data_IF_832750043278
#
_entry.id   IF_832750043278
#
_cell.length_a   1.000
_cell.length_b   1.000
_cell.length_c   1.000
_cell.angle_alpha   90.00
_cell.angle_beta   90.00
_cell.angle_gamma   90.00
#
_symmetry.space_group_name_H-M   'P 1'
#
loop_
_entity.id
_entity.type
_entity.pdbx_description
1 polymer ?
#
# COMPACT_ATOMS: atom_id res chain seq x y z
N UNK A 1 0.45 5.71 -4.91
CA UNK A 1 1.32 6.77 -5.45
C UNK A 1 2.52 6.71 -6.51
N UNK A 2 3.44 5.64 -5.51
CA UNK A 2 4.41 5.26 -6.39
C UNK A 2 4.63 4.01 -7.78
N UNK A 3 3.60 2.82 -7.40
CA UNK A 3 2.87 2.61 -8.10
C UNK A 3 2.21 3.02 -9.56
N UNK A 4 1.23 4.30 -9.20
CA UNK A 4 0.97 4.69 -10.16
C UNK A 4 1.79 5.08 -10.99
N UNK A 5 2.83 5.83 -10.40
CA UNK A 5 4.09 6.64 -11.37
C UNK A 5 4.55 5.08 -12.29
N UNK A 6 4.78 4.21 -11.85
CA UNK A 6 5.08 2.76 -12.28
C UNK A 6 4.42 2.76 -13.49
N UNK A 7 3.29 2.63 -13.20
CA UNK A 7 1.78 1.89 -14.01
C UNK A 7 2.14 2.95 -15.45
N UNK A 8 2.67 4.51 -15.02
CA UNK A 8 2.39 5.75 -16.24
C UNK A 8 3.48 5.16 -17.28
N UNK A 9 5.02 5.29 -16.51
CA UNK A 9 6.13 5.32 -17.04
C UNK A 9 6.34 4.02 -17.76
N UNK A 10 6.00 2.72 -17.26
CA UNK A 10 6.06 1.65 -18.10
C UNK A 10 4.92 0.94 -18.75
N UNK A 11 3.53 1.62 -18.54
CA UNK A 11 2.29 1.31 -19.59
C UNK A 11 2.11 -0.25 -19.52
N UNK A 12 2.70 -0.24 -18.15
CA UNK A 12 2.11 -2.26 -17.69
C UNK A 12 0.80 -2.40 -16.77
N UNK A 13 0.19 -3.55 -16.66
CA UNK A 13 -1.07 -4.22 -16.21
C UNK A 13 -0.88 -3.64 -14.51
N UNK A 14 -1.47 -3.96 -13.74
CA UNK A 14 -1.42 -3.74 -12.44
C UNK A 14 -2.76 -4.50 -12.07
N UNK A 15 -1.82 -5.40 -10.66
CA UNK A 15 -3.36 -6.21 -10.00
C UNK A 15 -2.82 -5.61 -8.39
N UNK A 16 -4.59 -5.14 -7.93
CA UNK A 16 -4.02 -4.82 -6.51
C UNK A 16 -4.92 -5.36 -5.65
N UNK A 17 -4.51 -6.06 -4.77
CA UNK A 17 -4.93 -6.95 -4.01
C UNK A 17 -5.78 -6.38 -2.65
N UNK A 18 -6.98 -6.75 -2.28
CA UNK A 18 -7.51 -6.44 -1.21
C UNK A 18 -8.09 -7.06 -0.51
N UNK A 19 -7.11 -7.46 1.01
CA UNK A 19 -6.87 -9.04 1.67
C UNK A 19 -8.13 -8.44 2.72
N UNK A 20 -9.48 -8.35 2.65
CA UNK A 20 -10.48 -8.92 3.66
C UNK A 20 -10.71 -9.82 4.14
N UNK A 21 -10.04 -10.81 3.90
CA UNK A 21 -9.72 -11.98 4.48
C UNK A 21 -8.84 -12.14 5.50
N UNK A 22 -7.75 -11.90 5.25
CA UNK A 22 -6.58 -11.33 6.21
C UNK A 22 -7.17 -10.37 7.31
N UNK A 23 -7.93 -9.37 6.85
CA UNK A 23 -8.54 -8.31 8.03
C UNK A 23 -9.71 -8.94 8.93
N UNK A 24 -10.39 -9.86 7.93
CA UNK A 24 -11.39 -11.19 8.38
C UNK A 24 -10.50 -11.84 10.11
N UNK A 25 -9.62 -12.57 9.51
CA UNK A 25 -8.55 -13.01 10.17
C UNK A 25 -8.08 -12.85 11.57
N UNK A 26 -6.92 -11.73 11.06
CA UNK A 26 -6.60 -11.11 12.36
C UNK A 26 -7.42 -9.74 12.86
N UNK A 27 -8.10 -9.24 12.93
CA UNK A 27 -9.04 -8.47 13.73
C UNK A 27 -10.08 -8.93 13.55
N UNK A 28 -10.91 -10.09 13.57
CA UNK A 28 -11.87 -10.49 13.62
C UNK A 28 -12.92 -10.02 13.48
N UNK A 29 -12.99 -9.71 12.25
CA UNK A 29 -13.93 -8.51 11.67
C UNK A 29 -14.84 -9.57 10.80
N UNK A 30 -16.39 -9.01 11.10
CA UNK A 30 -17.38 -10.20 10.26
C UNK A 30 -16.99 -9.88 8.35
N UNK A 31 -17.33 -10.58 8.15
CA UNK A 31 -17.15 -11.01 6.48
C UNK A 31 -17.63 -9.97 5.40
N UNK A 32 -18.59 -9.60 5.76
CA UNK A 32 -19.53 -8.32 5.07
C UNK A 32 -19.00 -7.08 5.69
N UNK A 33 -18.81 -7.02 6.82
CA UNK A 33 -17.87 -5.68 6.65
C UNK A 33 -16.41 -5.16 6.68
N UNK A 34 -15.84 -6.71 5.94
CA UNK A 34 -14.51 -6.85 5.58
C UNK A 34 -14.60 -6.48 4.35
N UNK A 35 -15.41 -7.15 3.81
CA UNK A 35 -15.99 -6.65 2.49
C UNK A 35 -16.29 -5.69 2.00
N UNK A 36 -17.04 -4.88 2.71
CA UNK A 36 -17.57 -3.29 2.64
C UNK A 36 -16.37 -2.45 2.73
N UNK A 37 -15.18 -2.70 3.66
CA UNK A 37 -13.98 -1.68 3.71
C UNK A 37 -13.37 -2.07 2.70
N UNK A 38 -13.10 -3.37 2.07
CA UNK A 38 -12.52 -3.30 0.99
C UNK A 38 -12.82 -2.62 -0.21
N UNK A 39 -14.18 -2.31 -0.47
CA UNK A 39 -14.98 -1.59 -1.13
C UNK A 39 -14.63 -0.17 -1.11
N UNK A 40 -14.70 0.39 0.03
CA UNK A 40 -14.30 1.77 0.48
C UNK A 40 -13.32 2.06 -0.24
N UNK A 41 -12.02 1.05 0.81
CA UNK A 41 -10.38 1.36 0.31
C UNK A 41 -10.46 1.18 -1.11
N UNK A 42 -11.16 0.67 -1.75
CA UNK A 42 -11.07 0.32 -3.25
C UNK A 42 -11.14 1.91 -4.24
N UNK A 43 -12.50 2.96 -3.52
CA UNK A 43 -12.39 3.95 -3.66
C UNK A 43 -10.84 4.81 -3.89
N UNK A 44 -10.73 4.62 -2.38
CA UNK A 44 -9.15 5.53 -1.88
C UNK A 44 -8.13 5.15 -3.54
N UNK A 45 -8.08 4.20 -3.55
CA UNK A 45 -7.02 3.53 -4.11
C UNK A 45 -7.40 4.20 -5.70
N UNK A 46 -8.67 3.71 -6.43
CA UNK A 46 -9.33 4.54 -7.36
C UNK A 46 -8.55 6.16 -7.49
N UNK A 47 -8.98 6.94 -6.50
CA UNK A 47 -8.93 8.29 -6.27
C UNK A 47 -7.02 8.36 -6.22
N UNK A 48 -6.27 8.02 -6.44
CA UNK A 48 -4.89 7.60 -6.88
C UNK A 48 -4.11 8.20 -8.59
N UNK A 49 -5.95 7.94 -9.17
CA UNK A 49 -5.35 7.84 -10.81
C UNK A 49 -5.21 6.56 -11.66
N UNK A 50 -5.11 5.85 -11.21
CA UNK A 50 -5.02 4.77 -12.06
C UNK A 50 -5.88 4.25 -12.95
N UNK A 51 -5.11 3.66 -14.03
CA UNK A 51 -6.05 3.53 -15.66
C UNK A 51 -6.95 2.30 -15.14
N UNK A 52 -8.26 2.53 -15.57
CA UNK A 52 -8.73 1.38 -15.77
C UNK A 52 -8.79 0.50 -16.71
N UNK A 53 -8.19 0.75 -18.05
CA UNK A 53 -7.77 0.02 -18.50
C UNK A 53 -6.63 -0.90 -18.74
N UNK A 54 -5.95 -1.01 -17.62
CA UNK A 54 -4.70 -1.44 -17.13
C UNK A 54 -4.24 -2.13 -16.05
N UNK A 55 -5.85 -1.28 -14.98
CA UNK A 55 -5.70 -1.93 -13.33
C UNK A 55 -7.23 -2.95 -13.16
N UNK A 56 -6.92 -3.76 -12.79
CA UNK A 56 -7.72 -4.72 -11.96
C UNK A 56 -7.12 -4.91 -10.71
N UNK A 57 -8.54 -4.71 -9.57
CA UNK A 57 -8.30 -4.13 -8.05
C UNK A 57 -9.07 -5.34 -7.79
N UNK A 58 -9.02 -6.49 -6.81
CA UNK A 58 -9.58 -7.35 -6.43
C UNK A 58 -10.12 -7.73 -4.78
N UNK A 59 -10.75 -8.20 -4.16
CA UNK A 59 -11.21 -8.92 -2.84
C UNK A 59 -10.53 -10.13 -2.97
N UNK A 60 -10.18 -10.67 -1.71
CA UNK A 60 -9.79 -12.01 -1.77
C UNK A 60 -10.62 -12.86 -1.27
N UNK A 61 -12.00 -12.48 -1.03
CA UNK A 61 -13.13 -12.80 -0.94
C UNK A 61 -14.04 -12.86 -1.75
N UNK A 62 -13.58 -12.07 -2.79
CA UNK A 62 -14.87 -12.39 -4.59
C UNK A 62 -13.59 -12.92 -5.53
N UNK A 63 -12.16 -13.01 -5.57
CA UNK A 63 -11.28 -14.01 -6.52
C UNK A 63 -10.86 -14.70 -6.22
N UNK A 64 -10.86 -15.51 -4.96
CA UNK A 64 -10.21 -16.90 -4.78
C UNK A 64 -11.24 -18.17 -5.10
N UNK A 65 -11.22 -18.94 -5.73
CA UNK A 65 -11.13 -19.66 -6.93
C UNK A 65 -10.24 -19.77 -8.18
N UNK A 66 -10.97 -21.07 -8.48
CA UNK A 66 -10.78 -21.37 -9.97
C UNK A 66 -9.44 -21.52 -9.98
N UNK A 67 -8.26 -21.30 -11.01
CA UNK A 67 -7.08 -20.85 -11.23
C UNK A 67 -6.05 -20.59 -10.18
N UNK A 68 -6.77 -19.25 -9.32
CA UNK A 68 -6.22 -18.90 -7.97
C UNK A 68 -5.83 -19.50 -6.88
N UNK A 69 -6.40 -20.09 -6.57
CA UNK A 69 -6.85 -21.43 -5.71
C UNK A 69 -6.03 -22.66 -6.07
N UNK A 70 -6.08 -22.65 -7.17
CA UNK A 70 -4.92 -24.23 -7.85
C UNK A 70 -3.38 -23.86 -7.54
N UNK A 71 -3.46 -22.47 -7.89
CA UNK A 71 -2.00 -21.94 -7.24
C UNK A 71 -1.54 -21.53 -6.00
N UNK A 72 -2.83 -21.56 -5.39
CA UNK A 72 -2.22 -21.64 -3.43
C UNK A 72 -1.93 -23.02 -3.22
N UNK A 73 -2.51 -23.51 -3.63
CA UNK A 73 -2.19 -25.06 -2.98
C UNK A 73 -1.11 -25.80 -4.18
N UNK A 74 -0.49 -25.39 -5.27
CA UNK A 74 0.67 -25.77 -5.57
C UNK A 74 2.32 -24.76 -4.54
N UNK A 75 1.67 -23.77 -4.76
CA UNK A 75 2.39 -22.90 -3.23
C UNK A 75 2.65 -23.72 -2.11
N UNK A 76 1.47 -24.04 -1.46
CA UNK A 76 1.23 -24.20 -0.12
C UNK A 76 2.07 -25.98 0.16
N UNK A 77 1.91 -26.46 -0.82
CA UNK A 77 2.48 -27.91 -1.06
C UNK A 77 4.06 -27.78 -0.81
N UNK A 78 4.52 -26.75 -0.91
CA UNK A 78 5.83 -26.49 -0.87
C UNK A 78 6.44 -25.23 0.46
N UNK A 79 5.57 -25.54 1.23
CA UNK A 79 5.90 -25.02 2.36
C UNK A 79 5.75 -25.63 3.48
N UNK A 80 6.52 -25.87 4.77
CA UNK A 80 6.06 -26.26 5.91
C UNK A 80 5.76 -25.92 6.96
N UNK A 81 5.27 -25.92 7.57
CA UNK A 81 4.31 -25.55 9.44
C UNK A 81 5.69 -24.74 10.28
N UNK A 82 6.80 -25.45 10.07
CA UNK A 82 8.28 -25.00 10.43
C UNK A 82 8.69 -23.56 10.01
N UNK A 83 8.60 -23.45 8.81
CA UNK A 83 8.82 -22.21 7.80
C UNK A 83 7.88 -21.15 8.05
N UNK A 84 6.45 -21.72 7.96
CA UNK A 84 5.72 -20.24 8.61
C UNK A 84 5.88 -19.64 10.16
N UNK A 85 6.38 -20.72 10.87
CA UNK A 85 6.51 -20.45 12.54
C UNK A 85 7.50 -19.64 12.43
N UNK A 86 8.90 -19.92 11.44
CA UNK A 86 10.18 -19.19 11.55
C UNK A 86 9.71 -17.58 10.82
N UNK A 87 8.93 -18.01 9.62
CA UNK A 87 8.84 -16.18 8.97
C UNK A 87 8.07 -15.34 9.58
N UNK A 88 6.93 -15.80 10.01
CA UNK A 88 5.66 -15.18 10.69
C UNK A 88 5.34 -15.11 12.10
N UNK A 89 6.35 -16.56 12.92
CA UNK A 89 5.90 -16.42 13.78
C UNK A 89 4.64 -17.28 14.39
N UNK A 90 4.06 -17.97 13.53
CA UNK A 90 2.71 -18.49 13.65
C UNK A 90 2.93 -19.90 14.03
N UNK A 91 2.03 -20.28 15.51
CA UNK A 91 2.05 -20.91 16.04
C UNK A 91 0.77 -22.25 16.10
N UNK A 92 0.73 -23.41 16.65
CA UNK A 92 -0.11 -24.41 16.58
C UNK A 92 -1.65 -23.90 17.14
N UNK A 93 -1.28 -22.58 18.21
CA UNK A 93 -2.51 -22.32 18.75
C UNK A 93 -3.18 -20.99 17.86
N UNK A 94 -2.66 -20.88 16.81
CA UNK A 94 -3.33 -19.62 15.84
C UNK A 94 -4.47 -20.64 15.26
N UNK A 95 -5.55 -19.91 14.49
CA UNK A 95 -6.49 -20.12 13.54
C UNK A 95 -5.55 -20.70 12.49
N UNK A 96 -5.81 -21.83 11.91
CA UNK A 96 -5.69 -22.64 10.31
C UNK A 96 -5.88 -21.78 9.33
N UNK A 97 -6.63 -20.88 9.81
CA UNK A 97 -6.69 -19.63 8.52
C UNK A 97 -5.68 -18.37 8.36
N UNK A 98 -4.82 -18.09 9.70
CA UNK A 98 -3.52 -17.64 9.67
C UNK A 98 -2.64 -18.54 9.02
N UNK A 99 -2.84 -20.01 8.76
CA UNK A 99 -1.75 -20.50 8.52
C UNK A 99 -1.57 -20.66 6.98
N UNK A 100 -2.56 -20.43 6.48
CA UNK A 100 -3.27 -20.68 4.76
C UNK A 100 -3.11 -19.26 4.17
N UNK A 101 -3.36 -18.22 5.18
CA UNK A 101 -3.16 -16.62 4.11
C UNK A 101 -2.01 -16.52 3.70
N UNK A 102 -0.70 -16.80 3.68
CA UNK A 102 0.35 -16.36 3.27
C UNK A 102 0.66 -16.51 1.27
N UNK A 103 -0.16 -17.99 1.66
CA UNK A 103 -0.59 -18.29 0.48
C UNK A 103 -1.26 -17.45 -0.71
N UNK A 104 -2.66 -17.04 0.25
CA UNK A 104 -3.16 -15.77 -0.51
C UNK A 104 -2.66 -14.72 -1.47
N UNK A 105 -1.11 -14.11 -0.22
CA UNK A 105 -0.86 -12.99 -0.35
C UNK A 105 0.22 -13.38 -1.57
N UNK A 106 0.90 -14.82 -1.66
CA UNK A 106 1.84 -15.00 -2.28
C UNK A 106 1.65 -14.99 -4.29
N UNK A 107 0.20 -16.06 -4.24
CA UNK A 107 -0.18 -16.02 -5.39
C UNK A 107 -0.30 -14.92 -6.42
N UNK A 108 -0.98 -13.58 -6.34
CA UNK A 108 -0.93 -12.80 -7.18
C UNK A 108 0.19 -12.31 -7.67
N UNK A 109 1.30 -13.00 -7.42
CA UNK A 109 2.74 -12.87 -8.11
C UNK A 109 3.12 -13.69 -9.10
N UNK A 110 1.68 -14.59 -9.59
CA UNK A 110 2.16 -15.52 -10.70
C UNK A 110 1.29 -15.25 -11.79
N UNK A 111 1.43 -14.78 -12.74
CA UNK A 111 0.35 -14.43 -13.82
C UNK A 111 -0.59 -15.62 -14.45
N UNK A 112 -0.43 -17.04 -13.91
CA UNK A 112 -1.14 -18.28 -13.76
C UNK A 112 -2.83 -17.90 -12.85
N UNK A 113 -2.68 -17.02 -11.91
CA UNK A 113 -3.78 -16.76 -10.89
C UNK A 113 -4.90 -15.85 -11.68
N UNK A 114 -4.01 -14.91 -12.72
CA UNK A 114 -5.44 -14.37 -13.82
C UNK A 114 -5.03 -14.54 -14.74
N UNK A 115 -5.79 -15.76 -15.41
CA UNK A 115 -5.93 -16.29 -16.72
C UNK A 115 -6.65 -15.00 -17.64
N UNK A 116 -7.75 -14.56 -17.40
CA UNK A 116 -8.27 -13.75 -17.89
C UNK A 116 -7.95 -12.23 -18.39
N UNK A 117 -6.38 -12.06 -17.68
CA UNK A 117 -6.11 -11.31 -17.81
C UNK A 117 -4.77 -11.53 -18.91
N UNK A 118 -4.18 -12.63 -18.16
CA UNK A 118 -2.58 -13.42 -19.33
C UNK A 118 -3.03 -14.12 -19.45
N UNK A 119 -3.73 -14.69 -20.22
CA UNK A 119 -3.67 -15.62 -21.01
C UNK A 119 -3.03 -16.12 -22.25
N UNK A 120 -2.42 -17.25 -22.24
CA UNK A 120 -1.29 -17.54 -22.89
C UNK A 120 0.16 -16.50 -22.41
N UNK A 121 0.18 -16.09 -21.62
CA UNK A 121 1.44 -14.96 -20.90
C UNK A 121 1.89 -15.85 -20.01
N UNK A 122 2.08 -16.82 -19.74
CA UNK A 122 2.73 -17.92 -17.90
C UNK A 122 3.82 -17.01 -17.53
N UNK A 123 4.46 -16.60 -18.11
CA UNK A 123 6.27 -16.47 -18.11
C UNK A 123 5.96 -14.52 -17.58
N UNK A 124 5.56 -14.01 -17.40
CA UNK A 124 5.46 -12.66 -17.31
C UNK A 124 5.85 -12.38 -15.94
N UNK A 125 7.17 -11.20 -15.63
CA UNK A 125 7.30 -11.12 -14.76
C UNK A 125 6.71 -9.96 -13.45
N UNK A 126 6.75 -10.53 -12.32
CA UNK A 126 5.66 -9.55 -11.11
C UNK A 126 6.71 -8.53 -10.75
N UNK A 127 6.75 -6.96 -10.60
CA UNK A 127 7.34 -6.14 -9.91
C UNK A 127 6.39 -5.98 -8.84
N UNK A 128 6.54 -5.99 -7.66
CA UNK A 128 5.97 -6.01 -5.93
C UNK A 128 6.47 -4.19 -5.61
N UNK A 129 5.78 -3.18 -5.70
CA UNK A 129 6.24 -1.88 -4.78
C UNK A 129 5.86 -1.99 -3.51
N UNK A 130 6.25 -2.28 -2.41
CA UNK A 130 5.63 -2.43 -0.81
C UNK A 130 6.38 -2.19 -0.38
N UNK A 131 5.81 -1.62 1.06
CA UNK A 131 6.86 -1.59 2.23
C UNK A 131 7.74 -2.54 2.83
N UNK A 132 8.81 -2.49 3.50
CA UNK A 132 9.35 -3.11 3.99
C UNK A 132 9.02 -4.47 4.95
N UNK A 133 7.37 -4.02 5.25
CA UNK A 133 7.06 -4.67 6.44
C UNK A 133 6.55 -6.10 5.12
N UNK A 134 6.51 -6.44 4.25
CA UNK A 134 5.76 -7.10 3.23
C UNK A 134 6.67 -8.21 2.81
N UNK A 135 8.38 -7.48 2.58
CA UNK A 135 9.32 -8.42 2.88
C UNK A 135 9.28 -10.38 2.96
N UNK A 136 8.59 -10.32 4.20
CA UNK A 136 8.60 -11.65 4.65
C UNK A 136 7.59 -12.52 3.77
N UNK A 137 6.46 -12.26 3.15
CA UNK A 137 6.05 -12.66 2.11
C UNK A 137 6.21 -13.26 0.76
N UNK A 138 7.08 -11.72 0.29
CA UNK A 138 7.78 -12.18 -0.78
C UNK A 138 9.05 -12.71 -1.09
N UNK A 139 10.05 -12.58 0.02
CA UNK A 139 11.31 -13.88 0.06
C UNK A 139 10.66 -15.06 0.17
N UNK A 140 9.24 -15.08 0.77
CA UNK A 140 9.12 -17.22 0.75
C UNK A 140 8.80 -17.38 -0.85
N UNK A 141 7.84 -16.17 -1.02
CA UNK A 141 7.20 -16.75 -2.48
C UNK A 141 8.45 -16.45 -3.53
N UNK A 142 9.42 -15.91 -3.46
CA UNK A 142 10.40 -15.92 -4.14
C UNK A 142 11.20 -17.51 -4.13
N UNK A 143 11.44 -17.61 -2.69
CA UNK A 143 11.99 -19.10 -2.43
C UNK A 143 11.06 -20.37 -2.94
N UNK A 144 9.73 -20.66 -3.07
CA UNK A 144 8.61 -21.41 -3.56
C UNK A 144 8.50 -21.12 -5.18
N UNK A 145 8.68 -20.01 -6.25
CA UNK A 145 8.52 -19.66 -7.35
C UNK A 145 9.43 -21.01 -8.33
N UNK A 146 10.69 -20.72 -7.87
CA UNK A 146 11.16 -21.60 -8.89
C UNK A 146 11.12 -23.55 -8.99
N UNK A 147 10.75 -23.45 -7.46
CA UNK A 147 9.63 -25.25 -7.07
C UNK A 147 8.50 -25.40 -8.31
N UNK A 148 7.87 -24.37 -8.09
CA UNK A 148 6.66 -24.58 -8.98
C UNK A 148 6.60 -24.15 -10.26
N UNK A 149 7.62 -24.12 -10.73
CA UNK A 149 8.01 -23.98 -11.91
C UNK A 149 7.47 -22.01 -12.94
N UNK A 150 7.47 -21.29 -11.77
CA UNK A 150 6.91 -19.72 -11.89
C UNK A 150 8.64 -19.00 -11.66
N UNK A 151 8.75 -18.09 -12.50
CA UNK A 151 9.82 -16.37 -12.31
C UNK A 151 9.53 -16.36 -10.78
N UNK A 152 10.60 -16.18 -10.15
CA UNK A 152 10.20 -15.09 -8.89
C UNK A 152 9.86 -13.64 -8.79
N UNK A 153 9.24 -13.23 -7.97
CA UNK A 153 9.04 -11.63 -8.29
C UNK A 153 9.88 -10.67 -7.62
N UNK A 154 10.46 -9.67 -8.57
CA UNK A 154 10.80 -8.27 -8.11
C UNK A 154 10.68 -7.59 -7.28
N UNK A 155 10.99 -6.76 -6.50
CA UNK A 155 10.51 -6.07 -5.25
C UNK A 155 10.87 -4.46 -5.65
N UNK A 156 10.20 -3.51 -5.08
CA UNK A 156 10.94 -2.42 -5.09
C UNK A 156 10.05 -1.98 -2.86
N UNK A 157 11.24 -1.81 -2.28
CA UNK A 157 10.79 -1.69 -0.78
C UNK A 157 10.90 -0.18 -0.70
N UNK A 158 10.10 0.15 -0.15
CA UNK A 158 9.93 1.52 0.58
C UNK A 158 10.01 1.72 2.03
N UNK A 159 10.90 2.43 2.35
CA UNK A 159 10.70 3.26 3.92
C UNK A 159 9.52 3.20 4.61
N UNK A 160 9.33 3.21 6.06
CA UNK A 160 8.20 3.29 6.63
C UNK A 160 7.85 4.83 6.53
N UNK A 161 6.77 5.04 6.13
CA UNK A 161 6.11 6.32 6.55
C UNK A 161 6.11 6.70 8.71
N UNK A 162 6.51 8.04 8.40
CA UNK A 162 6.92 8.16 10.06
C UNK A 162 5.88 8.65 10.78
N UNK A 163 5.35 7.90 11.92
CA UNK A 163 4.13 8.69 12.71
C UNK A 163 4.53 10.26 13.50
N UNK A 164 3.85 10.97 13.85
CA UNK A 164 3.46 12.38 13.83
C UNK A 164 4.19 12.16 15.08
N UNK A 165 4.07 11.33 16.32
CA UNK A 165 4.58 11.37 17.38
C UNK A 165 6.68 11.83 17.94
N UNK A 166 6.67 10.85 16.63
CA UNK A 166 8.27 10.53 16.66
C UNK A 166 8.82 9.34 17.08
N UNK A 167 8.53 8.74 17.99
CA UNK A 167 9.06 7.21 18.64
C UNK A 167 8.73 6.69 18.24
N UNK A 168 9.34 5.56 17.44
CA UNK A 168 9.39 3.77 17.29
C UNK A 168 8.26 3.34 16.36
N UNK A 169 7.73 4.42 15.30
CA UNK A 169 6.29 3.65 15.34
C UNK A 169 6.16 4.01 13.62
N UNK A 170 5.66 2.77 12.73
CA UNK A 170 4.64 3.54 11.36
C UNK A 170 3.40 3.69 11.79
N UNK A 171 3.07 4.49 10.74
CA UNK A 171 1.83 5.14 10.78
C UNK A 171 0.47 4.03 11.45
N UNK A 172 -0.14 4.52 12.56
CA UNK A 172 -0.95 3.02 12.47
C UNK A 172 -2.35 3.85 12.41
N UNK A 173 -3.67 3.55 12.34
CA UNK A 173 -4.88 3.78 12.35
C UNK A 173 -5.54 3.61 13.74
N UNK A 174 -4.53 2.65 14.70
CA UNK A 174 -5.19 2.40 16.15
C UNK A 174 -4.63 3.98 17.01
N UNK A 175 -4.19 4.47 16.89
CA UNK A 175 -4.31 5.96 17.59
C UNK A 175 -4.10 7.63 16.27
N UNK A 176 -5.93 7.82 16.62
CA UNK A 176 -5.98 8.98 16.02
C UNK A 176 -5.47 10.22 15.41
N UNK A 177 -4.67 10.27 16.46
CA UNK A 177 -3.38 11.31 16.76
C UNK A 177 -2.14 10.92 16.02
N UNK A 178 -1.56 9.83 15.79
CA UNK A 178 -0.63 9.23 15.36
C UNK A 178 -0.78 9.28 13.80
N UNK A 179 -1.56 9.92 13.40
CA UNK A 179 -1.87 9.89 11.57
C UNK A 179 -2.44 11.15 11.02
N UNK A 180 -2.37 11.64 10.07
CA UNK A 180 -3.30 11.78 9.27
C UNK A 180 -3.85 11.73 8.28
N UNK A 181 -5.33 11.21 8.43
CA UNK A 181 -6.17 10.21 7.57
C UNK A 181 -6.21 11.49 6.22
N UNK A 182 -6.40 10.65 5.14
CA UNK A 182 -7.10 10.89 4.15
C UNK A 182 -8.87 12.26 3.79
N UNK A 183 -8.86 11.71 4.77
CA UNK A 183 -10.64 12.14 5.20
C UNK A 183 -10.46 13.52 6.25
N UNK A 184 -9.32 13.54 6.70
CA UNK A 184 -9.23 14.97 7.94
C UNK A 184 -9.53 16.75 7.27
N UNK A 185 -9.81 16.88 7.52
CA UNK A 185 -10.22 18.61 7.43
C UNK A 185 -8.36 19.52 7.23
N UNK A 186 -8.49 20.15 6.58
CA UNK A 186 -7.07 21.18 6.82
C UNK A 186 -7.26 21.96 8.42
N UNK A 187 -8.16 21.91 9.28
CA UNK A 187 -8.14 22.69 10.57
C UNK A 187 -7.36 21.20 11.31
N UNK A 188 -7.66 19.75 11.04
CA UNK A 188 -7.71 18.66 11.62
C UNK A 188 -5.78 18.10 11.22
N UNK A 189 -5.85 18.46 10.14
CA UNK A 189 -4.27 18.31 9.92
C UNK A 189 -3.42 19.66 10.29
N UNK A 190 -4.01 20.86 10.14
CA UNK A 190 -3.28 21.86 11.29
C UNK A 190 -2.97 21.68 13.09
N UNK A 191 -4.14 21.12 13.58
CA UNK A 191 -4.04 20.38 14.53
C UNK A 191 -3.21 19.57 14.76
N UNK A 192 -3.32 18.41 14.21
CA UNK A 192 -2.29 17.22 14.76
C UNK A 192 -0.95 17.93 14.18
N UNK A 193 -0.42 18.77 13.26
CA UNK A 193 0.63 18.83 13.23
C UNK A 193 1.21 19.96 13.83
N UNK A 194 0.75 20.80 14.42
CA UNK A 194 1.09 21.71 15.47
C UNK A 194 1.25 20.85 16.63
N UNK A 195 -0.01 20.07 16.97
CA UNK A 195 -0.07 19.66 18.75
C UNK A 195 0.87 18.19 18.60
N UNK A 196 1.26 17.53 17.87
CA UNK A 196 1.38 16.21 17.85
C UNK A 196 2.40 15.69 16.73
N UNK A 197 2.92 16.80 15.81
CA UNK A 197 4.58 16.58 15.31
C UNK A 197 5.11 16.61 16.06
N UNK A 198 6.42 15.94 16.13
CA UNK A 198 7.90 15.66 16.99
C UNK A 198 8.60 17.29 16.35
N UNK A 199 8.79 17.68 17.34
CA UNK A 199 10.11 18.98 16.83
C UNK A 199 11.16 18.56 16.84
N UNK A 200 12.54 18.59 15.88
CA UNK A 200 13.32 17.85 16.22
C UNK A 200 14.67 19.48 16.81
N UNK A 201 13.65 20.41 17.18
CA UNK A 201 14.67 21.16 17.75
C UNK A 201 15.82 21.73 16.92
N UNK A 202 15.76 22.64 15.79
CA UNK A 202 16.97 22.50 14.81
C UNK A 202 17.87 21.26 14.36
N UNK A 203 17.88 20.68 15.03
CA UNK A 203 18.28 19.13 14.49
C UNK A 203 17.87 18.46 13.54
N UNK A 204 18.25 17.96 12.12
CA UNK A 204 17.49 17.43 11.28
C UNK A 204 16.28 16.44 11.94
N UNK A 205 15.21 17.17 11.70
CA UNK A 205 13.93 16.77 12.84
C UNK A 205 13.47 15.31 11.67
N UNK A 206 12.52 15.04 12.16
CA UNK A 206 11.27 13.97 11.41
C UNK A 206 10.47 14.91 10.76
N UNK A 207 10.28 15.70 11.13
CA UNK A 207 9.33 17.10 11.14
C UNK A 207 9.88 17.16 9.16
N UNK A 208 10.65 16.68 8.46
CA UNK A 208 11.84 17.04 7.80
C UNK A 208 10.85 15.77 6.30
N UNK A 209 11.13 14.88 6.89
CA UNK A 209 10.43 13.44 6.49
C UNK A 209 9.75 13.63 5.80
N UNK A 210 8.44 14.33 6.16
CA UNK A 210 7.12 14.74 5.62
C UNK A 210 7.47 15.52 3.88
N UNK A 211 7.98 16.16 4.00
CA UNK A 211 8.62 16.99 2.84
C UNK A 211 9.05 16.09 1.87
N UNK A 212 9.81 15.42 2.58
CA UNK A 212 10.75 14.44 1.73
C UNK A 212 9.84 13.32 1.13
N UNK A 213 8.88 13.38 1.44
CA UNK A 213 7.75 12.07 1.04
C UNK A 213 6.84 13.10 -0.20
N UNK A 214 6.43 14.35 -0.02
CA UNK A 214 5.47 14.53 -0.46
C UNK A 214 5.62 16.27 -1.32
N UNK A 215 6.91 16.98 -1.19
CA UNK A 215 7.20 18.19 -2.05
C UNK A 215 8.01 17.24 -3.12
N UNK A 216 7.54 17.76 -3.86
CA UNK A 216 7.97 17.32 -5.63
C UNK A 216 9.30 18.22 -5.97
N UNK A 217 9.17 19.74 -5.59
CA UNK A 217 10.42 20.22 -5.67
C UNK A 217 11.72 20.11 -4.70
N UNK A 218 12.56 19.20 -5.54
CA UNK A 218 14.02 19.04 -5.09
C UNK A 218 15.05 20.37 -4.44
N UNK A 219 14.52 21.65 -5.09
CA UNK A 219 15.32 23.08 -4.74
C UNK A 219 14.22 23.57 -3.52
N UNK A 220 13.27 23.35 -3.97
CA UNK A 220 12.89 23.77 -2.61
C UNK A 220 13.03 22.75 -1.30
N UNK A 221 13.34 21.93 -1.36
CA UNK A 221 13.71 20.55 -0.46
C UNK A 221 14.72 20.98 0.35
N UNK A 222 16.20 21.16 -0.77
CA UNK A 222 17.20 21.49 0.49
C UNK A 222 17.37 22.95 0.59
N UNK A 223 16.45 23.80 0.17
CA UNK A 223 16.42 25.22 0.88
C UNK A 223 16.18 24.70 2.12
N UNK A 224 14.88 23.82 2.84
CA UNK A 224 14.43 23.90 3.61
C UNK A 224 15.26 22.97 4.15
N UNK A 225 16.25 21.99 4.22
CA UNK A 225 17.18 21.50 5.04
C UNK A 225 18.25 22.29 5.40
N UNK A 226 18.84 23.35 4.62
CA UNK A 226 19.86 23.95 4.96
C UNK A 226 19.48 24.99 6.00
N UNK A 227 17.84 25.61 5.50
CA UNK A 227 17.76 27.16 6.36
C UNK A 227 17.30 26.54 8.06
N UNK A 228 16.94 25.26 8.10
CA UNK A 228 16.50 24.57 9.39
C UNK A 228 17.10 23.88 10.22
N UNK A 229 18.08 23.31 8.81
CA UNK A 229 19.98 22.49 9.67
C UNK A 229 20.16 23.57 9.92
N UNK A 230 20.62 24.93 9.62
CA UNK A 230 21.04 25.93 10.27
C UNK A 230 20.57 26.93 11.67
N UNK A 231 19.03 26.71 11.73
CA UNK A 231 18.64 27.21 12.58
C UNK A 231 17.98 28.36 12.76
N UNK A 232 18.02 29.10 10.90
CA UNK A 232 17.35 30.01 10.68
C UNK A 232 16.11 30.27 10.40
N UNK A 233 15.69 28.36 9.93
CA UNK A 233 14.45 28.47 9.88
C UNK A 233 13.48 28.26 10.85
N UNK A 234 12.35 28.72 12.08
CA UNK A 234 11.99 27.98 13.09
C UNK A 234 11.23 26.53 12.41
N UNK A 235 10.97 25.61 14.01
CA UNK A 235 9.79 24.76 13.58
C UNK A 235 8.46 25.12 13.23
N UNK A 236 7.81 26.76 14.66
CA UNK A 236 6.35 27.32 13.96
C UNK A 236 6.77 28.65 13.40
N UNK A 237 5.61 28.99 12.88
CA UNK A 237 5.62 30.64 13.15
C UNK A 237 4.75 30.34 11.21
N UNK A 238 4.63 31.42 10.49
CA UNK A 238 4.23 31.83 9.94
C UNK A 238 5.46 31.50 8.06
N UNK A 239 6.71 31.22 8.76
CA UNK A 239 7.38 30.98 7.58
C UNK A 239 8.08 29.53 8.24
N UNK A 240 7.71 28.62 9.40
CA UNK A 240 7.78 27.78 10.04
C UNK A 240 8.19 26.26 9.24
N UNK A 241 8.60 25.42 9.17
CA UNK A 241 8.84 24.24 8.68
C UNK A 241 7.48 23.23 8.77
N UNK A 242 6.88 23.24 9.84
CA UNK A 242 5.20 23.04 10.11
C UNK A 242 4.23 23.51 9.42
N UNK A 243 4.56 24.84 8.90
CA UNK A 243 3.17 25.46 8.74
C UNK A 243 3.48 24.92 6.91
N UNK A 244 4.71 24.83 6.20
CA UNK A 244 4.96 24.58 4.95
C UNK A 244 4.36 22.80 5.00
N UNK A 245 4.66 21.86 5.89
CA UNK A 245 4.03 20.85 5.83
C UNK A 245 2.40 20.74 6.05
N UNK A 246 1.94 21.43 6.65
CA UNK A 246 0.47 21.71 6.48
C UNK A 246 -0.13 22.11 5.07
N UNK A 247 0.72 23.55 4.36
CA UNK A 247 0.26 23.28 3.04
C UNK A 247 0.44 22.40 2.14
N UNK A 248 1.45 21.48 2.18
CA UNK A 248 1.75 20.09 1.56
C UNK A 248 0.87 19.21 1.39
N UNK A 249 0.74 18.59 2.97
CA UNK A 249 -0.41 17.97 2.98
C UNK A 249 -1.80 18.54 3.10
N UNK A 250 -2.61 19.59 3.41
CA UNK A 250 -3.84 20.08 3.20
C UNK A 250 -3.87 20.29 1.54
N UNK A 251 -3.35 20.37 1.21
CA UNK A 251 -3.02 20.05 -0.95
C UNK A 251 -3.77 19.17 -1.42
N UNK A 252 -2.50 18.13 -0.53
CA UNK A 252 -2.43 16.74 -1.02
C UNK A 252 -4.04 15.85 -0.60
N UNK A 253 -4.56 16.21 1.00
CA UNK A 253 -6.03 15.63 0.96
C UNK A 253 -6.73 16.23 0.24
N UNK A 254 -6.94 17.29 0.20
CA UNK A 254 -8.01 18.25 -0.68
C UNK A 254 -8.37 17.91 -2.09
N UNK A 255 -7.30 17.78 -2.96
CA UNK A 255 -6.78 16.89 -3.82
C UNK A 255 -7.40 14.79 -4.02
N UNK A 256 -6.93 14.79 -3.47
CA UNK A 256 -7.65 13.24 -2.89
C UNK A 256 -8.99 13.52 -2.56
N UNK A 257 -9.08 14.22 -1.48
CA UNK A 257 -10.79 14.33 -1.01
C UNK A 257 -11.95 14.68 -2.84
N UNK A 258 -11.07 15.32 -3.51
CA UNK A 258 -12.18 15.78 -4.87
C UNK A 258 -12.27 14.60 -5.71
N UNK A 259 -10.72 13.47 -5.80
CA UNK A 259 -10.39 12.73 -6.67
C UNK A 259 -11.29 11.58 -6.34
N UNK A 260 -11.65 11.14 -5.16
CA UNK A 260 -12.14 10.04 -4.43
C UNK A 260 -14.00 10.35 -4.44
N UNK A 261 -14.27 11.58 -4.19
CA UNK A 261 -16.04 12.24 -4.35
C UNK A 261 -16.86 11.75 -6.02
N UNK A 262 -15.54 11.91 -6.48
CA UNK A 262 -15.88 11.45 -8.00
C UNK A 262 -16.22 10.36 -8.36
N UNK A 263 -15.53 9.44 -7.96
CA UNK A 263 -15.24 7.93 -7.95
C UNK A 263 -16.73 7.34 -7.73
N UNK A 264 -17.51 6.50 -8.39
CA UNK A 264 -18.67 6.21 -8.53
C UNK A 264 -18.68 4.64 -7.97
N UNK A 265 -19.82 4.00 -7.63
CA UNK A 265 -19.99 2.45 -7.13
C UNK A 265 -19.70 2.06 -8.76
N UNK A 266 -19.85 2.67 -9.76
CA UNK A 266 -20.07 2.16 -11.28
C UNK A 266 -18.82 2.34 -12.01
N UNK A 267 -17.78 3.43 -11.04
CA UNK A 267 -16.34 2.59 -11.03
C UNK A 267 -15.71 1.67 -10.59
N UNK A 268 -15.90 1.33 -8.94
CA UNK A 268 -15.45 0.41 -8.34
C UNK A 268 -15.61 -0.58 -9.14
N UNK A 269 -16.89 -0.95 -9.48
CA UNK A 269 -17.31 -1.81 -10.00
C UNK A 269 -16.61 -2.61 -11.42
N UNK A 270 -16.16 -1.33 -11.94
CA UNK A 270 -15.47 -1.38 -13.34
C UNK A 270 -14.07 -1.88 -13.09
N UNK A 271 -13.34 -1.72 -12.02
CA UNK A 271 -12.31 -1.67 -11.59
C UNK A 271 -12.16 -3.25 -10.88
N UNK A 272 -13.28 -3.57 -10.11
CA UNK A 272 -13.54 -4.72 -9.95
C UNK A 272 -13.80 -6.02 -10.61
N UNK A 273 -14.45 -6.13 -11.83
CA UNK A 273 -14.95 -6.58 -12.39
C UNK A 273 -14.00 -7.47 -13.61
N UNK A 274 -13.63 -8.66 -13.24
CA UNK A 274 -13.30 -9.65 -13.85
C UNK A 274 -13.25 -9.26 -15.60
N UNK A 275 -12.79 -8.71 -16.16
CA UNK A 275 -12.37 -8.22 -17.71
C UNK A 275 -11.37 -8.53 -18.02
N UNK A 276 -11.12 -8.83 -19.68
CA UNK A 276 -10.45 -8.44 -20.54
C UNK A 276 -9.46 -6.55 -20.08
N UNK A 277 -8.30 -6.89 -20.72
CA UNK A 277 -8.22 -5.40 -19.89
C UNK A 277 -7.12 -4.90 -21.45
N UNK A 278 -8.40 -4.25 -22.66
CA UNK A 278 -7.85 -4.22 -23.91
C UNK A 278 -6.16 -3.79 -24.13
N UNK A 279 -5.83 -2.33 -23.37
CA UNK A 279 -4.69 -2.13 -23.84
C UNK A 279 -3.47 -2.40 -22.63
N UNK A 280 -3.58 -3.38 -22.10
CA UNK A 280 -2.62 -3.60 -21.15
C UNK A 280 -1.03 -3.41 -21.49
N UNK A 281 -0.86 -3.40 -22.46
CA UNK A 281 0.43 -3.51 -22.89
C UNK A 281 0.74 -2.37 -24.04
N UNK A 282 0.16 -1.61 -24.63
CA UNK A 282 0.19 -0.41 -25.53
C UNK A 282 0.48 0.72 -25.24
#
# INVERSE_FOLDING_TARGET
MFTKYLQDAFKVPLVIQLTDDEKSIWKKLPVEEAKRLARENAKDIIACGFDISRTFIFSDFGCVGGPFYENMIKFSSNITGNQLRGIFGITLEDPAAKISFPATQAVPSFPSSFPHLFTGKDNLRCLIPCAIDQDPYFRMTRDVAPKIGYQKPALIESSFFPALQGDTGKMSASDPNSAIYVTDSADDIKYKIERHAFSGGGKSGKEHSYLQFFLDDDTELEYIEKEYGSGRMLSGGTRGIKTRIIEVLTELVEKHCKARAAVTEAMVDAFMAVRPLPKMFD
#
